data_IF_202025855206
#
_entry.id   IF_202025855206
#
_cell.length_a   1.000
_cell.length_b   1.000
_cell.length_c   1.000
_cell.angle_alpha   90.00
_cell.angle_beta   90.00
_cell.angle_gamma   90.00
#
_symmetry.space_group_name_H-M   'P 1'
#
loop_
_entity.id
_entity.type
_entity.pdbx_description
1 polymer ?
#
# COMPACT_ATOMS: atom_id res chain seq x y z
N UNK A 1 -80.86 33.02 -34.62
CA UNK A 1 -79.00 33.84 -35.31
C UNK A 1 -78.55 32.61 -33.72
N UNK A 2 -77.86 31.44 -33.31
CA UNK A 2 -77.13 31.05 -32.41
C UNK A 2 -75.98 31.36 -32.98
N UNK A 3 -75.52 32.16 -31.53
CA UNK A 3 -73.98 32.54 -31.41
C UNK A 3 -73.05 31.28 -30.62
N UNK A 4 -72.34 30.35 -31.57
CA UNK A 4 -71.71 29.27 -31.18
C UNK A 4 -70.43 29.99 -30.28
N UNK A 5 -69.87 29.98 -28.75
CA UNK A 5 -68.94 29.85 -28.72
C UNK A 5 -67.77 29.01 -28.49
N UNK A 6 -66.66 29.53 -29.18
CA UNK A 6 -65.62 28.24 -28.84
C UNK A 6 -64.62 28.69 -28.01
N UNK A 7 -64.32 27.94 -27.13
CA UNK A 7 -63.45 27.66 -25.82
C UNK A 7 -62.37 27.13 -26.19
N UNK A 8 -61.24 28.14 -26.73
CA UNK A 8 -60.00 27.45 -26.62
C UNK A 8 -58.91 27.38 -25.44
N UNK A 9 -59.05 25.38 -25.28
CA UNK A 9 -58.36 24.95 -24.58
C UNK A 9 -56.70 25.38 -24.49
N UNK A 10 -56.13 26.40 -23.73
CA UNK A 10 -54.36 26.20 -23.86
C UNK A 10 -54.04 25.47 -22.87
N UNK A 11 -53.85 24.36 -23.31
CA UNK A 11 -52.91 24.05 -22.90
C UNK A 11 -51.40 23.83 -22.28
N UNK A 12 -50.80 24.27 -21.08
CA UNK A 12 -49.34 24.30 -21.07
C UNK A 12 -48.83 23.38 -20.53
N UNK A 13 -47.87 22.52 -21.46
CA UNK A 13 -47.24 21.64 -21.57
C UNK A 13 -45.67 21.97 -20.66
N UNK A 14 -45.71 21.74 -19.62
CA UNK A 14 -44.46 22.05 -18.65
C UNK A 14 -43.64 20.58 -19.42
N UNK A 15 -42.71 21.22 -19.88
CA UNK A 15 -41.53 20.14 -20.24
C UNK A 15 -40.33 20.82 -18.76
N UNK A 16 -40.92 19.15 -18.08
CA UNK A 16 -39.57 18.99 -17.16
C UNK A 16 -38.42 18.97 -17.86
N UNK A 17 -37.33 19.96 -17.79
CA UNK A 17 -36.00 19.54 -17.64
C UNK A 17 -35.46 18.82 -16.30
N UNK A 18 -34.91 18.03 -17.01
CA UNK A 18 -34.48 17.10 -15.72
C UNK A 18 -33.23 17.53 -16.20
N UNK A 19 -32.06 18.25 -15.32
CA UNK A 19 -30.97 18.15 -15.00
C UNK A 19 -30.02 16.89 -14.69
N UNK A 20 -29.82 16.38 -15.92
CA UNK A 20 -28.66 15.17 -15.73
C UNK A 20 -27.99 15.27 -14.82
N UNK A 21 -27.41 15.37 -14.00
CA UNK A 21 -26.36 15.77 -13.05
C UNK A 21 -25.05 15.08 -13.32
N UNK A 22 -24.40 15.36 -14.43
CA UNK A 22 -23.23 14.83 -14.80
C UNK A 22 -22.28 14.28 -13.98
N UNK A 23 -22.83 13.42 -13.02
CA UNK A 23 -21.53 13.28 -11.89
C UNK A 23 -20.32 12.75 -12.16
N UNK A 24 -19.00 12.25 -12.63
CA UNK A 24 -18.14 12.03 -12.51
C UNK A 24 -17.93 10.31 -11.92
N UNK A 25 -18.28 9.50 -12.71
CA UNK A 25 -17.90 7.94 -11.48
C UNK A 25 -16.62 8.43 -10.48
N UNK A 26 -17.09 8.52 -9.22
CA UNK A 26 -16.35 8.44 -7.94
C UNK A 26 -15.41 6.89 -7.80
N UNK A 27 -13.79 7.21 -8.19
CA UNK A 27 -12.84 6.18 -8.02
C UNK A 27 -12.57 5.79 -5.99
N UNK A 28 -13.42 4.49 -6.13
CA UNK A 28 -13.30 3.79 -4.71
C UNK A 28 -12.20 2.62 -5.02
N UNK A 29 -11.87 2.27 -3.82
CA UNK A 29 -10.77 1.70 -3.16
C UNK A 29 -11.27 0.17 -3.61
N UNK A 30 -12.33 -0.27 -3.23
CA UNK A 30 -13.35 -0.89 -3.56
C UNK A 30 -15.32 -0.79 -3.57
N UNK A 31 -15.84 -1.46 -3.61
CA UNK A 31 -17.53 -0.93 -3.68
C UNK A 31 -17.99 -0.07 -3.25
N UNK A 32 -17.39 -0.18 -1.43
CA UNK A 32 -17.85 0.21 -0.47
C UNK A 32 -16.99 1.56 -0.08
N UNK A 33 -15.12 1.59 -0.19
CA UNK A 33 -14.53 1.81 0.73
C UNK A 33 -14.21 3.00 -0.42
N UNK A 34 -14.45 4.37 -0.48
CA UNK A 34 -13.87 5.45 -0.98
C UNK A 34 -12.44 5.68 -0.30
N UNK A 35 -12.23 5.54 0.57
CA UNK A 35 -10.46 6.41 1.07
C UNK A 35 -10.83 6.40 2.96
N UNK A 36 -9.56 6.08 3.35
CA UNK A 36 -9.25 5.63 4.87
C UNK A 36 -8.08 6.31 5.23
N UNK A 37 -8.17 6.71 6.31
CA UNK A 37 -6.57 7.50 7.23
C UNK A 37 -6.18 6.70 7.53
N UNK A 38 -4.47 7.21 7.80
CA UNK A 38 -3.24 6.10 8.67
C UNK A 38 -3.02 7.84 9.06
N UNK A 39 -2.00 7.67 10.41
CA UNK A 39 -1.49 8.35 10.81
C UNK A 39 -0.09 8.18 10.90
N UNK A 40 0.20 9.12 10.25
CA UNK A 40 1.90 9.44 10.15
C UNK A 40 2.64 10.47 10.86
N UNK A 41 3.46 10.07 12.04
CA UNK A 41 4.02 11.04 13.36
C UNK A 41 3.08 11.83 13.62
N UNK A 42 1.75 11.25 13.89
CA UNK A 42 0.79 11.83 14.96
C UNK A 42 -0.14 12.92 14.14
N UNK A 43 0.17 12.38 12.63
CA UNK A 43 -0.91 13.71 11.64
C UNK A 43 -1.25 12.57 10.38
N UNK A 44 -2.93 12.78 10.80
CA UNK A 44 -3.57 12.33 9.78
C UNK A 44 -3.02 12.18 8.36
N UNK A 45 -3.20 11.25 7.70
CA UNK A 45 -3.07 11.26 6.06
C UNK A 45 -4.18 10.27 5.12
N UNK A 46 -5.04 10.73 4.21
CA UNK A 46 -5.78 10.11 3.81
C UNK A 46 -5.11 9.45 2.77
N UNK A 47 -5.55 8.05 2.49
CA UNK A 47 -5.18 7.27 1.30
C UNK A 47 -6.78 7.16 0.73
N UNK A 48 -6.51 7.18 -0.60
CA UNK A 48 -7.31 7.46 -1.69
C UNK A 48 -6.72 6.99 -3.23
N UNK A 49 -7.46 6.61 -3.68
CA UNK A 49 -6.93 6.57 -5.54
C UNK A 49 -7.49 7.67 -6.23
N UNK A 50 -6.57 8.10 -7.29
CA UNK A 50 -6.54 9.60 -8.25
C UNK A 50 -8.36 9.19 -8.80
N UNK A 51 -8.80 10.37 -8.27
CA UNK A 51 -10.05 10.96 -9.27
C UNK A 51 -9.90 10.96 -10.65
N UNK A 52 -9.02 10.94 -11.15
CA UNK A 52 -8.80 11.94 -12.75
C UNK A 52 -9.25 9.95 -13.44
N UNK A 53 -9.68 9.67 -14.00
CA UNK A 53 -10.13 8.12 -14.97
C UNK A 53 -8.99 8.58 -15.96
N UNK A 54 -8.26 9.27 -16.55
CA UNK A 54 -7.34 9.60 -17.40
C UNK A 54 -6.16 9.84 -17.36
N UNK A 55 -5.99 9.59 -15.55
CA UNK A 55 -4.91 9.71 -15.11
C UNK A 55 -3.68 8.29 -15.11
N UNK A 56 -2.42 8.86 -15.77
CA UNK A 56 -1.52 7.91 -16.27
C UNK A 56 0.10 8.08 -15.78
N UNK A 57 0.58 6.94 -15.26
CA UNK A 57 1.61 7.02 -14.89
C UNK A 57 2.80 7.51 -15.31
N UNK A 58 3.38 8.10 -14.99
CA UNK A 58 4.67 9.12 -15.50
C UNK A 58 5.92 8.50 -15.46
N UNK A 59 6.17 7.86 -14.53
CA UNK A 59 7.43 7.39 -13.41
C UNK A 59 8.01 6.32 -13.91
N UNK A 60 8.69 5.60 -13.22
CA UNK A 60 9.66 4.58 -13.95
C UNK A 60 8.68 3.26 -13.60
N UNK A 61 7.94 3.32 -12.74
CA UNK A 61 6.95 2.18 -12.79
C UNK A 61 6.03 1.88 -14.12
N UNK A 62 5.74 3.15 -15.18
CA UNK A 62 5.67 2.32 -16.17
C UNK A 62 6.58 1.21 -16.85
N UNK A 63 7.84 1.08 -16.91
CA UNK A 63 8.64 0.63 -17.38
C UNK A 63 8.70 -1.04 -17.36
N UNK A 64 8.23 -1.78 -18.65
CA UNK A 64 7.12 -3.44 -18.90
C UNK A 64 8.83 -4.13 -18.49
N UNK A 65 9.46 -3.87 -19.33
CA UNK A 65 11.03 -5.06 -19.40
C UNK A 65 12.07 -4.25 -18.70
N UNK A 66 12.55 -5.15 -17.88
CA UNK A 66 13.69 -4.81 -16.73
C UNK A 66 14.79 -5.83 -17.31
N UNK A 67 15.92 -5.30 -17.19
CA UNK A 67 16.93 -6.66 -17.62
C UNK A 67 17.33 -7.11 -16.23
N UNK A 68 17.24 -8.96 -16.43
CA UNK A 68 17.63 -9.85 -15.60
C UNK A 68 18.87 -10.42 -15.65
N UNK A 69 19.70 -10.66 -14.73
CA UNK A 69 19.99 -9.59 -13.78
C UNK A 69 19.74 -7.86 -13.71
N UNK A 70 19.72 -7.72 -12.98
CA UNK A 70 19.07 -7.88 -11.16
C UNK A 70 17.67 -7.37 -11.13
N UNK A 71 16.90 -7.84 -12.21
CA UNK A 71 15.38 -7.02 -12.06
C UNK A 71 14.67 -8.44 -12.33
N UNK A 72 15.15 -9.19 -12.30
CA UNK A 72 14.37 -10.79 -12.39
C UNK A 72 12.92 -10.93 -11.26
N UNK A 73 11.59 -11.78 -12.71
CA UNK A 73 10.92 -11.71 -11.57
C UNK A 73 11.11 -12.61 -10.35
N UNK A 74 10.18 -12.34 -9.48
CA UNK A 74 10.18 -12.89 -8.42
C UNK A 74 9.28 -13.77 -8.00
N UNK A 75 9.44 -15.19 -7.42
CA UNK A 75 8.59 -15.85 -6.63
C UNK A 75 7.58 -15.04 -5.78
N UNK A 76 6.06 -15.98 -6.25
CA UNK A 76 4.69 -15.24 -5.81
C UNK A 76 4.77 -15.48 -4.05
N UNK A 77 5.54 -16.44 -3.57
CA UNK A 77 5.92 -16.74 -1.99
C UNK A 77 7.52 -16.79 -1.91
N UNK A 78 8.21 -15.80 -1.35
CA UNK A 78 9.62 -15.88 -1.38
C UNK A 78 10.17 -16.38 -0.45
N UNK A 79 9.27 -17.24 1.10
CA UNK A 79 10.11 -18.35 1.57
C UNK A 79 8.70 -18.94 1.74
N UNK A 80 8.83 -20.38 1.96
CA UNK A 80 7.82 -21.59 2.39
C UNK A 80 7.18 -21.00 3.77
N UNK A 81 6.20 -20.68 3.80
CA UNK A 81 5.13 -20.25 4.90
C UNK A 81 4.84 -18.94 5.16
N UNK A 82 5.71 -17.92 4.35
CA UNK A 82 5.30 -16.21 4.11
C UNK A 82 3.92 -16.39 3.26
N UNK A 83 3.19 -15.76 4.12
CA UNK A 83 1.99 -15.46 3.14
C UNK A 83 1.90 -14.33 2.36
N UNK A 84 1.86 -14.45 1.30
CA UNK A 84 1.89 -13.39 0.26
C UNK A 84 0.11 -12.21 -0.02
N UNK A 85 -0.04 -11.52 -0.39
CA UNK A 85 -1.07 -10.73 0.25
C UNK A 85 -1.22 -9.77 -1.17
N UNK A 86 -2.42 -9.14 -1.51
CA UNK A 86 -3.00 -8.32 -2.43
C UNK A 86 -3.18 -7.19 -1.95
N UNK A 87 -3.60 -5.95 -2.18
CA UNK A 87 -3.93 -4.57 -1.93
C UNK A 87 -5.38 -4.40 -0.93
N UNK A 88 -5.52 -5.52 -1.03
CA UNK A 88 -7.30 -5.19 -0.05
C UNK A 88 -6.52 -5.67 1.08
N UNK A 89 -6.13 -7.08 1.20
CA UNK A 89 -5.45 -7.57 2.34
C UNK A 89 -4.42 -6.60 3.51
N UNK A 90 -3.66 -5.82 2.60
CA UNK A 90 -2.65 -4.70 2.68
C UNK A 90 -3.82 -3.73 3.55
N UNK A 91 -4.77 -3.16 2.85
CA UNK A 91 -5.57 -2.03 3.26
C UNK A 91 -6.08 -2.55 4.28
N UNK A 92 -6.77 -3.60 4.75
CA UNK A 92 -7.05 -3.77 6.01
C UNK A 92 -6.38 -4.42 6.73
N UNK A 93 -4.90 -4.52 6.97
CA UNK A 93 -4.20 -4.37 7.60
C UNK A 93 -3.29 -3.14 8.24
N UNK A 94 -3.51 -2.00 7.38
CA UNK A 94 -3.44 -0.86 7.79
C UNK A 94 -4.46 -0.43 8.54
N UNK A 95 -5.92 -0.77 8.11
CA UNK A 95 -6.57 -0.36 9.52
C UNK A 95 -7.07 -0.55 10.71
N UNK A 96 -6.49 -1.63 10.30
CA UNK A 96 -6.45 -2.87 11.46
C UNK A 96 -5.19 -2.69 12.62
N UNK A 97 -4.70 -3.33 12.20
CA UNK A 97 -3.32 -3.47 12.88
C UNK A 97 -2.39 -2.37 12.84
N UNK A 98 -2.47 -1.61 11.88
CA UNK A 98 -1.51 -0.51 12.29
C UNK A 98 -2.27 0.87 13.09
N UNK A 99 -3.58 0.58 13.20
CA UNK A 99 -4.06 1.46 13.95
C UNK A 99 -4.57 1.25 15.48
N UNK A 100 -4.12 -0.02 15.75
CA UNK A 100 -4.03 -0.15 16.85
C UNK A 100 -2.51 -0.66 17.63
N UNK A 101 -1.20 0.11 16.23
CA UNK A 101 -0.03 -0.31 16.99
C UNK A 101 0.25 -1.82 17.42
N UNK A 102 -0.15 -2.58 16.46
CA UNK A 102 0.12 -4.06 16.57
C UNK A 102 0.59 -4.38 15.63
N UNK A 103 0.99 -4.05 13.93
CA UNK A 103 1.20 -4.09 13.18
C UNK A 103 2.21 -3.10 12.26
N UNK A 104 3.57 -3.05 11.75
CA UNK A 104 4.64 -2.76 11.28
C UNK A 104 4.49 -2.69 9.70
N UNK A 105 3.95 -1.37 8.63
CA UNK A 105 4.39 -1.68 7.19
C UNK A 105 5.79 -1.00 6.94
N UNK A 106 6.52 -2.39 6.43
CA UNK A 106 7.71 -1.96 5.84
C UNK A 106 7.95 -2.04 4.52
N UNK A 107 8.96 -0.94 4.02
CA UNK A 107 9.27 -0.39 2.74
C UNK A 107 11.04 -0.96 3.31
N UNK A 108 11.15 -2.30 2.69
CA UNK A 108 12.80 -2.83 2.28
C UNK A 108 13.33 -2.18 1.41
N UNK A 109 13.35 -1.38 0.80
CA UNK A 109 13.85 -0.43 -0.42
C UNK A 109 14.67 -0.09 -0.02
N UNK A 110 16.12 0.44 -0.70
CA UNK A 110 17.06 0.94 -0.82
C UNK A 110 16.87 2.78 0.03
N UNK A 111 16.71 3.89 1.13
CA UNK A 111 16.77 4.95 1.57
C UNK A 111 16.37 5.91 0.33
N UNK A 112 17.01 5.92 -0.66
CA UNK A 112 16.87 6.68 -1.91
C UNK A 112 15.57 6.66 -2.61
N UNK A 113 14.85 5.28 -2.67
CA UNK A 113 13.69 4.98 -3.01
C UNK A 113 12.53 5.35 -2.35
N UNK A 114 12.84 5.22 -1.19
CA UNK A 114 11.45 5.41 -0.19
C UNK A 114 11.76 6.89 0.37
N UNK A 115 12.62 7.59 -0.11
CA UNK A 115 12.23 9.55 -0.08
C UNK A 115 11.36 9.52 -1.19
N UNK A 116 12.01 9.26 -2.24
CA UNK A 116 10.55 9.41 -3.60
C UNK A 116 9.46 9.64 -3.27
N UNK A 117 8.94 8.77 -2.25
CA UNK A 117 7.82 8.08 -2.20
C UNK A 117 7.97 6.66 -1.47
N UNK A 118 6.56 6.44 -1.01
CA UNK A 118 6.13 5.21 -0.13
C UNK A 118 4.82 5.11 0.08
N UNK A 119 4.42 3.95 0.30
CA UNK A 119 3.02 3.71 0.72
C UNK A 119 2.83 4.37 2.36
N UNK A 120 1.73 5.42 2.35
CA UNK A 120 1.12 6.02 3.56
C UNK A 120 1.35 5.19 4.84
N UNK A 121 2.17 5.57 5.93
CA UNK A 121 2.72 4.40 6.65
C UNK A 121 3.30 3.87 7.37
N UNK A 122 4.21 3.55 5.85
CA UNK A 122 5.42 2.33 6.14
C UNK A 122 6.55 3.44 6.66
N UNK A 123 7.61 2.07 7.73
CA UNK A 123 8.66 2.96 7.97
C UNK A 123 9.99 2.11 6.91
N UNK A 124 11.16 2.90 6.45
CA UNK A 124 12.19 2.10 5.75
C UNK A 124 13.18 1.63 6.40
N UNK A 125 13.12 0.00 6.81
CA UNK A 125 14.02 -0.83 7.31
C UNK A 125 14.95 -1.41 5.89
N UNK A 126 15.48 -0.67 5.80
CA UNK A 126 16.28 -1.45 4.00
C UNK A 126 16.92 -2.77 3.94
N UNK A 127 16.64 -3.95 3.33
CA UNK A 127 16.83 -5.24 2.87
C UNK A 127 18.43 -5.73 3.67
N UNK A 128 19.23 -4.36 3.31
CA UNK A 128 20.40 -4.87 3.88
C UNK A 128 20.78 -4.47 5.24
N UNK A 129 19.72 -4.21 5.88
CA UNK A 129 19.84 -3.82 7.37
C UNK A 129 20.32 -5.55 7.93
N UNK A 130 19.01 -6.18 7.36
CA UNK A 130 19.21 -7.83 8.41
C UNK A 130 20.15 -9.13 7.58
N UNK A 131 21.29 -8.54 6.64
CA UNK A 131 22.07 -9.11 6.36
C UNK A 131 23.10 -9.17 7.05
N UNK A 132 23.77 -10.69 7.30
CA UNK A 132 24.90 -10.44 8.41
C UNK A 132 26.19 -9.90 7.61
N UNK A 133 26.22 -9.63 6.72
CA UNK A 133 27.13 -8.09 6.09
C UNK A 133 27.92 -7.15 6.36
N UNK A 134 26.42 -6.38 6.49
CA UNK A 134 25.98 -5.07 7.70
C UNK A 134 26.05 -5.18 8.50
N UNK A 135 25.88 -6.08 8.99
CA UNK A 135 26.24 -6.22 10.96
C UNK A 135 25.20 -6.66 12.01
N UNK A 136 25.75 -7.27 13.11
CA UNK A 136 25.52 -7.41 14.19
C UNK A 136 24.58 -5.84 14.64
N UNK A 137 25.47 -4.43 14.49
CA UNK A 137 24.71 -3.95 14.94
C UNK A 137 23.88 -2.72 15.07
N UNK A 138 23.51 -3.25 13.60
CA UNK A 138 21.91 -2.75 12.87
C UNK A 138 21.05 -3.86 13.20
N UNK A 139 21.42 -5.11 13.79
CA UNK A 139 20.30 -6.05 13.60
C UNK A 139 19.88 -5.80 15.66
N UNK A 140 21.19 -5.44 16.63
CA UNK A 140 20.88 -5.13 17.90
C UNK A 140 20.18 -4.00 17.89
N UNK A 141 19.93 -2.85 17.02
CA UNK A 141 19.01 -1.69 17.25
C UNK A 141 17.42 -1.62 16.37
N UNK A 142 17.74 -2.88 15.15
CA UNK A 142 16.17 -2.90 14.44
C UNK A 142 15.63 -3.88 15.22
N UNK A 143 16.13 -4.93 15.64
CA UNK A 143 14.89 -6.31 16.27
C UNK A 143 14.20 -5.92 17.36
N UNK A 144 14.68 -4.78 18.42
CA UNK A 144 13.88 -4.33 19.51
C UNK A 144 12.99 -3.76 19.30
N UNK A 145 13.47 -2.85 18.07
CA UNK A 145 11.86 -1.97 17.64
C UNK A 145 11.52 -2.75 17.17
N UNK A 146 11.05 -3.96 16.36
CA UNK A 146 10.44 -5.11 15.75
C UNK A 146 9.72 -5.84 17.04
N UNK A 147 10.39 -5.43 18.68
CA UNK A 147 9.72 -6.46 19.41
C UNK A 147 9.83 -7.63 19.72
N UNK A 148 11.34 -7.57 19.68
CA UNK A 148 12.49 -8.55 19.91
C UNK A 148 12.85 -8.41 21.11
N UNK A 149 13.48 -9.12 21.68
CA UNK A 149 14.18 -9.29 22.90
C UNK A 149 15.39 -10.06 22.99
N UNK A 150 16.49 -9.11 23.43
CA UNK A 150 17.76 -9.99 22.99
C UNK A 150 17.84 -10.92 24.78
N UNK A 151 18.74 -11.96 24.38
CA UNK A 151 18.83 -13.05 25.77
C UNK A 151 19.51 -13.50 25.69
N UNK A 152 20.77 -12.90 25.76
CA UNK A 152 22.23 -13.59 25.98
C UNK A 152 22.63 -13.23 24.29
N UNK A 153 22.88 -14.59 23.65
CA UNK A 153 23.28 -14.85 22.07
C UNK A 153 22.05 -14.81 21.19
N UNK A 154 21.04 -14.97 22.34
CA UNK A 154 19.59 -15.91 21.58
C UNK A 154 18.75 -14.25 21.41
N UNK A 155 17.87 -14.30 20.47
CA UNK A 155 16.40 -13.80 20.15
C UNK A 155 15.71 -14.29 20.69
N UNK A 156 14.57 -13.32 21.61
CA UNK A 156 13.30 -14.15 22.13
C UNK A 156 12.11 -12.87 21.27
N UNK A 157 11.01 -13.64 20.08
CA UNK A 157 10.51 -13.05 19.19
C UNK A 157 8.93 -13.12 20.20
N UNK A 158 8.83 -13.85 21.25
CA UNK A 158 7.35 -13.83 21.75
C UNK A 158 6.27 -12.42 21.46
N UNK A 159 7.00 -11.86 22.28
CA UNK A 159 6.34 -9.91 21.87
C UNK A 159 7.01 -9.17 20.37
N UNK A 160 7.12 -10.14 19.08
CA UNK A 160 7.21 -10.15 17.72
C UNK A 160 5.90 -9.11 17.91
N UNK A 161 6.11 -7.92 16.40
CA UNK A 161 5.06 -7.40 16.07
C UNK A 161 4.56 -8.18 14.68
N UNK A 162 3.24 -7.71 13.84
CA UNK A 162 3.47 -8.58 13.03
C UNK A 162 3.68 -7.24 12.04
N UNK A 163 4.03 -7.80 10.63
CA UNK A 163 4.50 -6.86 9.56
C UNK A 163 4.20 -7.60 8.22
N UNK A 164 4.03 -6.30 7.46
CA UNK A 164 3.84 -6.40 5.76
C UNK A 164 4.75 -5.91 5.16
N UNK A 165 5.77 -6.97 4.88
CA UNK A 165 6.96 -6.08 3.78
C UNK A 165 6.90 -5.85 2.54
N UNK A 166 7.05 -4.97 1.99
CA UNK A 166 7.09 -4.93 0.04
C UNK A 166 8.73 -3.78 -0.04
N UNK A 167 8.16 -3.87 -1.45
CA UNK A 167 9.58 -3.41 -2.15
C UNK A 167 8.86 -2.74 -3.68
N UNK A 168 9.81 -2.58 -4.41
CA UNK A 168 9.30 -1.78 -5.84
C UNK A 168 7.89 -2.67 -6.60
N UNK A 169 7.98 -4.13 -6.44
CA UNK A 169 7.03 -4.78 -7.48
C UNK A 169 7.47 -6.49 -7.68
N UNK A 170 6.92 -7.19 -8.13
CA UNK A 170 7.49 -8.52 -8.65
C UNK A 170 8.45 -8.71 -9.15
N UNK A 171 9.09 -7.71 -9.71
CA UNK A 171 10.84 -7.77 -10.31
C UNK A 171 11.97 -7.80 -9.21
N UNK A 172 11.32 -6.66 -8.16
CA UNK A 172 12.31 -6.45 -7.24
C UNK A 172 12.07 -7.66 -6.23
N UNK A 173 13.96 -7.85 -5.49
CA UNK A 173 14.10 -8.94 -4.65
C UNK A 173 14.50 -8.77 -3.41
N UNK A 174 14.31 -7.32 -3.25
CA UNK A 174 14.52 -6.53 -1.64
C UNK A 174 14.01 -6.99 -0.61
N UNK A 175 12.53 -7.18 -0.41
CA UNK A 175 11.56 -7.18 0.24
C UNK A 175 11.89 -9.24 0.03
N UNK A 176 12.07 -9.94 -0.49
CA UNK A 176 12.48 -10.94 -0.17
C UNK A 176 13.32 -11.63 0.43
N UNK A 177 14.82 -10.71 0.04
CA UNK A 177 16.09 -10.44 0.59
C UNK A 177 15.71 -10.54 2.33
N UNK A 178 15.08 -9.91 2.59
CA UNK A 178 14.51 -8.94 3.90
C UNK A 178 13.70 -10.11 4.63
N UNK A 179 12.97 -10.59 4.16
CA UNK A 179 12.23 -11.32 5.02
C UNK A 179 12.89 -13.08 4.76
N UNK A 180 13.55 -13.82 4.11
CA UNK A 180 14.96 -14.40 4.03
C UNK A 180 15.59 -14.57 5.16
N UNK A 181 16.12 -13.18 5.54
CA UNK A 181 17.34 -12.94 7.05
C UNK A 181 16.71 -12.90 7.59
N UNK A 182 15.25 -11.76 8.07
CA UNK A 182 14.21 -11.83 8.99
C UNK A 182 14.04 -13.23 9.49
N UNK A 183 13.70 -14.63 8.52
CA UNK A 183 13.14 -15.79 9.21
C UNK A 183 14.68 -16.44 9.65
N UNK A 184 15.75 -16.10 9.01
CA UNK A 184 17.16 -16.65 9.38
C UNK A 184 17.31 -16.58 10.82
N UNK A 185 17.15 -14.96 10.94
CA UNK A 185 17.48 -14.73 12.84
C UNK A 185 16.22 -15.15 13.57
N UNK A 186 15.71 -16.23 13.02
CA UNK A 186 14.51 -17.13 13.46
C UNK A 186 13.09 -16.09 14.37
N UNK A 187 12.94 -15.02 12.77
CA UNK A 187 11.41 -13.94 13.39
C UNK A 187 10.36 -15.10 12.72
N UNK A 188 9.25 -15.11 13.77
CA UNK A 188 8.36 -15.95 13.39
C UNK A 188 7.38 -15.73 11.88
N UNK A 189 7.48 -16.80 11.50
CA UNK A 189 6.77 -16.69 10.00
C UNK A 189 5.52 -16.16 9.90
N UNK A 190 4.95 -16.51 10.83
CA UNK A 190 3.07 -15.98 10.85
C UNK A 190 3.18 -14.92 10.88
N UNK A 191 4.20 -14.24 12.15
CA UNK A 191 4.04 -12.87 11.85
C UNK A 191 4.66 -11.96 10.63
N UNK A 192 5.23 -12.44 9.40
CA UNK A 192 5.30 -11.82 8.54
C UNK A 192 4.23 -11.53 6.97
N UNK A 193 4.04 -10.68 6.46
CA UNK A 193 3.72 -11.19 5.34
C UNK A 193 4.14 -9.92 4.00
N UNK A 194 3.96 -10.82 3.12
CA UNK A 194 4.65 -10.39 1.59
C UNK A 194 3.42 -9.54 1.15
N UNK A 195 3.79 -7.89 0.59
CA UNK A 195 2.75 -7.57 -0.58
C UNK A 195 3.80 -7.24 -1.58
N UNK A 196 3.62 -8.51 -2.55
CA UNK A 196 4.30 -8.73 -4.06
C UNK A 196 4.05 -7.32 -4.42
N UNK A 197 2.78 -6.70 -4.51
CA UNK A 197 2.78 -5.83 -5.49
C UNK A 197 3.58 -4.44 -5.50
N UNK A 198 4.00 -3.98 -4.09
CA UNK A 198 4.99 -3.41 -3.88
C UNK A 198 4.70 -2.07 -4.56
N UNK A 199 5.30 -1.03 -4.67
CA UNK A 199 5.12 0.62 -5.14
C UNK A 199 4.33 0.18 -6.28
N UNK A 200 4.71 -0.43 -7.33
CA UNK A 200 4.56 -0.54 -8.89
C UNK A 200 3.09 -0.86 -8.86
N UNK A 201 2.43 -1.99 -8.21
CA UNK A 201 0.86 -1.71 -7.76
C UNK A 201 -0.06 -0.91 -7.42
N UNK A 202 0.63 -0.59 -6.31
CA UNK A 202 -0.09 0.48 -5.27
C UNK A 202 -0.59 1.70 -6.24
N UNK A 203 0.43 1.97 -7.11
CA UNK A 203 0.61 3.39 -7.85
C UNK A 203 -0.11 3.08 -9.93
N UNK A 204 -0.34 1.89 -9.59
CA UNK A 204 -0.89 1.47 -11.10
C UNK A 204 -2.57 1.11 -11.02
N UNK A 205 -2.81 1.43 -9.86
CA UNK A 205 -4.46 1.01 -9.31
C UNK A 205 -4.49 2.58 -8.73
N UNK A 206 -3.58 3.73 -8.67
CA UNK A 206 -3.71 5.09 -8.61
C UNK A 206 -4.09 5.55 -7.25
N UNK A 207 -3.54 4.56 -6.03
CA UNK A 207 -3.26 5.17 -5.10
C UNK A 207 -2.00 6.17 -4.78
N UNK A 208 -2.32 7.24 -3.56
CA UNK A 208 -1.49 8.09 -3.44
C UNK A 208 -0.06 7.57 -2.69
N UNK A 209 0.94 8.55 -2.32
CA UNK A 209 1.86 8.15 -1.96
C UNK A 209 2.29 9.16 -0.96
N UNK A 210 2.84 8.79 0.55
CA UNK A 210 3.18 9.55 1.31
C UNK A 210 4.99 9.73 0.71
N UNK A 211 5.52 11.08 0.83
CA UNK A 211 7.02 11.16 0.94
C UNK A 211 7.30 11.97 1.73
N UNK A 212 8.42 11.08 2.52
CA UNK A 212 8.98 11.48 3.60
C UNK A 212 9.75 13.09 3.72
N UNK A 213 9.38 13.50 4.91
CA UNK A 213 10.02 14.82 4.80
C UNK A 213 11.74 14.75 5.39
N UNK A 214 12.53 15.52 4.85
CA UNK A 214 14.07 14.81 5.05
C UNK A 214 14.16 15.87 7.16
#
# INVERSE_FOLDING_TARGET
MRLTKIYLSFTLFFTFLSAQQDTKPEIKIDKELKSFVVDIMGKPFKVERNQNPEHRLKNSYTKTSRPCPPFCVQPFTPVKGIKTIGELELIKFMQEDMSENRGILVDARMPKWYKRGTIPGAINIPFSIFSKENGEVYIDKILPLLGAVKKGKKWDFSKAQRMVIFDNGPWCQQASLAISNLVKLGYPKEKIEYYRGGMQYWQLLGFNTYKPKE
#
